data_IF_380578979637
#
_entry.id   IF_380578979637
#
_cell.length_a   1.000
_cell.length_b   1.000
_cell.length_c   1.000
_cell.angle_alpha   90.00
_cell.angle_beta   90.00
_cell.angle_gamma   90.00
#
_symmetry.space_group_name_H-M   'P 1'
#
loop_
_entity.id
_entity.type
_entity.pdbx_description
1 polymer ?
#
# COMPACT_ATOMS: atom_id res chain seq x y z
N UNK A 1 68.68 -0.52 24.48
CA UNK A 1 67.27 0.08 24.66
C UNK A 1 66.92 0.38 23.00
N UNK A 2 66.32 -1.22 22.60
CA UNK A 2 66.92 -2.63 22.74
C UNK A 2 66.79 -2.93 24.21
N UNK A 3 66.00 -3.89 24.27
CA UNK A 3 65.34 -4.41 25.79
C UNK A 3 63.94 -3.72 26.08
N UNK A 4 63.28 -3.97 26.03
CA UNK A 4 61.26 -3.68 26.95
C UNK A 4 60.58 -4.82 25.75
N UNK A 5 60.45 -4.97 24.59
CA UNK A 5 59.47 -4.98 23.63
C UNK A 5 59.29 -6.75 24.06
N UNK A 6 60.31 -8.08 24.65
CA UNK A 6 59.99 -9.15 24.55
C UNK A 6 59.48 -9.89 25.50
N UNK A 7 58.83 -9.45 26.66
CA UNK A 7 58.34 -9.98 27.27
C UNK A 7 56.64 -9.92 28.09
N UNK A 8 55.86 -9.81 26.94
CA UNK A 8 54.13 -9.54 26.81
C UNK A 8 54.00 -10.90 25.90
N UNK A 9 54.65 -11.45 25.32
CA UNK A 9 54.40 -12.61 24.26
C UNK A 9 54.20 -13.26 24.86
N UNK A 10 54.41 -13.88 25.84
CA UNK A 10 54.64 -15.50 26.20
C UNK A 10 53.23 -15.81 27.37
N UNK A 11 52.18 -14.71 27.48
CA UNK A 11 51.03 -14.88 28.58
C UNK A 11 49.84 -14.95 27.93
N UNK A 12 49.46 -14.91 26.81
CA UNK A 12 48.60 -15.20 25.84
C UNK A 12 48.31 -16.67 24.92
N UNK A 13 49.51 -18.08 25.10
CA UNK A 13 49.68 -18.81 24.37
C UNK A 13 49.37 -19.98 24.79
N UNK A 14 47.70 -19.99 25.72
CA UNK A 14 47.92 -21.17 26.74
C UNK A 14 45.81 -21.88 26.98
N UNK A 15 45.10 -20.69 26.27
CA UNK A 15 43.70 -20.60 26.36
C UNK A 15 43.03 -21.39 24.70
N UNK A 16 43.93 -20.65 23.66
CA UNK A 16 43.25 -21.14 22.86
C UNK A 16 42.89 -22.70 21.70
N UNK A 17 43.58 -23.64 22.73
CA UNK A 17 43.97 -25.16 21.75
C UNK A 17 42.94 -26.05 22.54
N UNK A 18 42.07 -25.51 23.59
CA UNK A 18 40.71 -26.54 23.68
C UNK A 18 39.41 -26.56 23.89
N UNK A 19 39.07 -25.11 22.80
CA UNK A 19 37.76 -25.16 22.20
C UNK A 19 37.75 -25.72 20.86
N UNK A 20 38.53 -25.53 19.60
CA UNK A 20 38.58 -26.17 18.42
C UNK A 20 38.44 -27.74 18.38
N UNK A 21 38.37 -28.85 19.69
CA UNK A 21 38.77 -30.05 19.94
C UNK A 21 37.35 -30.56 19.83
N UNK A 22 36.62 -29.58 20.48
CA UNK A 22 34.73 -29.67 21.02
C UNK A 22 34.25 -29.72 19.12
N UNK A 23 34.77 -28.50 18.47
CA UNK A 23 33.62 -28.35 17.36
C UNK A 23 34.16 -29.26 16.31
N UNK A 24 35.31 -29.99 16.42
CA UNK A 24 35.33 -30.80 15.42
C UNK A 24 35.02 -32.19 15.34
N UNK A 25 34.50 -32.44 16.96
CA UNK A 25 33.96 -33.81 17.53
C UNK A 25 32.66 -33.79 16.83
N UNK A 26 31.77 -32.43 16.94
CA UNK A 26 30.67 -32.37 16.55
C UNK A 26 30.57 -32.26 15.19
N UNK A 27 31.24 -31.92 13.98
CA UNK A 27 31.14 -31.88 12.62
C UNK A 27 31.63 -33.66 12.20
N UNK A 28 32.24 -34.19 12.93
CA UNK A 28 32.18 -35.54 13.02
C UNK A 28 31.20 -36.67 12.94
N UNK A 29 30.44 -35.98 13.97
CA UNK A 29 29.12 -37.25 14.43
C UNK A 29 28.11 -36.44 13.12
N UNK A 30 28.07 -34.97 13.48
CA UNK A 30 26.79 -34.89 12.28
C UNK A 30 27.21 -35.33 10.97
N UNK A 31 28.34 -35.53 10.51
CA UNK A 31 28.75 -36.41 9.38
C UNK A 31 28.35 -38.20 9.07
N UNK A 32 28.66 -38.44 10.76
CA UNK A 32 28.46 -39.97 10.81
C UNK A 32 26.67 -40.06 11.04
N UNK A 33 25.93 -39.16 11.45
CA UNK A 33 24.60 -39.13 11.51
C UNK A 33 23.68 -39.36 10.37
N UNK A 34 24.28 -38.35 9.53
CA UNK A 34 23.67 -38.34 7.87
C UNK A 34 24.01 -39.87 7.29
N UNK A 35 25.11 -40.23 7.21
CA UNK A 35 25.33 -41.33 6.75
C UNK A 35 24.63 -43.03 7.01
N UNK A 36 24.11 -42.88 8.32
CA UNK A 36 23.33 -43.37 8.97
C UNK A 36 21.78 -43.32 8.34
N UNK A 37 21.52 -42.18 8.28
CA UNK A 37 20.10 -41.94 7.99
C UNK A 37 19.85 -42.22 6.34
N UNK A 38 21.16 -41.85 5.73
CA UNK A 38 21.44 -42.60 4.00
C UNK A 38 20.78 -44.22 4.36
N UNK A 39 21.66 -44.87 5.15
CA UNK A 39 21.61 -46.16 5.06
C UNK A 39 20.17 -47.30 5.50
N UNK A 40 18.84 -45.86 6.00
CA UNK A 40 18.17 -46.84 6.40
C UNK A 40 17.03 -46.59 5.33
N UNK A 41 17.06 -46.38 4.32
CA UNK A 41 15.92 -46.11 3.24
C UNK A 41 15.62 -48.03 2.75
N UNK A 42 14.71 -48.33 2.71
CA UNK A 42 14.18 -49.80 2.04
C UNK A 42 14.51 -50.19 0.31
N UNK A 43 15.09 -50.91 -0.13
CA UNK A 43 15.35 -51.32 -1.41
C UNK A 43 14.43 -51.37 -2.35
N UNK A 44 14.22 -51.10 -3.82
CA UNK A 44 13.52 -50.98 -4.50
C UNK A 44 13.26 -52.08 -5.52
N UNK A 45 12.49 -53.53 -4.88
CA UNK A 45 12.27 -53.96 -5.87
C UNK A 45 11.68 -56.08 -5.01
N UNK A 46 10.34 -55.99 -4.41
CA UNK A 46 9.68 -57.05 -5.03
C UNK A 46 8.42 -56.95 -4.17
N UNK A 47 7.44 -57.31 -5.20
CA UNK A 47 5.79 -57.48 -4.18
C UNK A 47 5.23 -56.83 -3.12
N UNK A 48 4.22 -56.26 -3.88
CA UNK A 48 2.80 -56.27 -3.58
C UNK A 48 1.72 -55.48 -4.43
N UNK A 49 0.69 -55.93 -4.38
CA UNK A 49 -0.31 -55.01 -5.09
C UNK A 49 -1.46 -54.26 -4.08
N UNK A 50 -1.05 -52.65 -4.29
CA UNK A 50 -2.36 -52.17 -3.49
C UNK A 50 -1.63 -50.83 -4.23
N UNK A 51 -3.51 -50.39 -4.78
CA UNK A 51 -3.74 -49.34 -5.57
C UNK A 51 -3.62 -47.93 -4.55
N UNK A 52 -2.56 -47.03 -5.69
CA UNK A 52 -2.07 -46.21 -5.23
C UNK A 52 -3.10 -45.24 -5.97
N UNK A 53 -4.33 -44.89 -5.24
CA UNK A 53 -5.07 -43.44 -5.95
C UNK A 53 -4.37 -42.53 -6.26
N UNK A 54 -4.41 -42.66 -8.11
CA UNK A 54 -4.13 -41.29 -8.40
C UNK A 54 -5.13 -40.50 -8.07
N UNK A 55 -4.57 -39.41 -6.97
CA UNK A 55 -5.65 -38.38 -6.58
C UNK A 55 -5.17 -37.03 -7.84
N UNK A 56 -5.91 -37.54 -8.93
CA UNK A 56 -6.11 -36.46 -10.01
C UNK A 56 -6.47 -34.64 -9.81
N UNK A 57 -5.01 -34.16 -9.69
CA UNK A 57 -5.24 -32.71 -9.23
C UNK A 57 -6.10 -31.57 -9.69
N UNK A 58 -6.63 -32.06 -11.66
CA UNK A 58 -6.98 -31.25 -12.14
C UNK A 58 -8.67 -31.43 -12.88
N UNK A 59 -9.30 -32.11 -11.74
CA UNK A 59 -11.07 -31.95 -12.31
C UNK A 59 -11.35 -30.96 -11.95
N UNK A 60 -11.75 -29.55 -12.84
CA UNK A 60 -12.57 -29.16 -12.11
C UNK A 60 -13.76 -29.48 -12.02
N UNK A 61 -14.46 -29.89 -10.64
CA UNK A 61 -15.85 -30.35 -10.32
C UNK A 61 -16.91 -29.37 -11.01
N UNK A 62 -17.48 -29.88 -12.00
CA UNK A 62 -18.74 -29.85 -12.37
C UNK A 62 -19.93 -29.85 -11.70
N UNK A 63 -19.43 -29.96 -10.38
CA UNK A 63 -20.81 -30.17 -9.50
C UNK A 63 -20.26 -28.70 -8.80
N UNK A 64 -21.64 -28.23 -7.68
CA UNK A 64 -21.39 -26.89 -6.79
C UNK A 64 -21.28 -27.18 -5.92
N UNK A 65 -20.48 -26.86 -4.96
CA UNK A 65 -20.06 -26.80 -4.00
C UNK A 65 -21.39 -26.74 -2.18
N UNK A 66 -22.42 -26.01 -2.33
CA UNK A 66 -23.22 -26.41 -2.00
C UNK A 66 -24.92 -26.29 -3.06
N UNK A 67 -25.65 -26.79 -2.55
CA UNK A 67 -26.74 -26.15 -3.66
C UNK A 67 -27.54 -25.21 -4.13
N UNK A 68 -27.16 -24.25 -3.30
CA UNK A 68 -27.36 -22.72 -3.75
C UNK A 68 -26.30 -21.75 -2.80
N UNK A 69 -25.92 -20.90 -3.87
CA UNK A 69 -24.81 -19.94 -3.90
C UNK A 69 -23.94 -19.52 -4.70
N UNK A 70 -23.54 -18.71 -4.47
CA UNK A 70 -22.18 -18.22 -5.49
C UNK A 70 -20.49 -17.83 -5.16
N UNK A 71 -19.93 -19.14 -5.75
CA UNK A 71 -18.67 -19.57 -5.47
C UNK A 71 -17.30 -19.43 -6.66
N UNK A 72 -15.91 -18.90 -6.38
CA UNK A 72 -15.34 -18.41 -6.86
C UNK A 72 -14.97 -19.92 -8.07
N UNK A 73 -14.39 -19.36 -9.29
CA UNK A 73 -13.92 -20.47 -10.00
C UNK A 73 -11.90 -20.80 -9.06
N UNK A 74 -11.70 -21.81 -9.58
CA UNK A 74 -10.57 -22.86 -9.14
C UNK A 74 -8.98 -21.69 -9.57
N UNK A 75 -9.19 -21.23 -11.20
CA UNK A 75 -7.99 -20.46 -11.80
C UNK A 75 -8.19 -19.43 -12.41
N UNK A 76 -9.67 -18.44 -12.01
CA UNK A 76 -9.97 -17.17 -13.08
C UNK A 76 -10.24 -16.40 -11.50
N UNK A 77 -9.95 -15.15 -11.49
CA UNK A 77 -10.63 -14.48 -10.56
C UNK A 77 -11.73 -13.87 -11.01
N UNK A 78 -11.85 -13.19 -11.88
CA UNK A 78 -13.41 -12.87 -12.95
C UNK A 78 -13.70 -13.90 -13.27
N UNK A 79 -13.65 -15.47 -13.04
CA UNK A 79 -14.78 -16.26 -13.30
C UNK A 79 -15.82 -17.03 -12.24
N UNK A 80 -16.87 -17.17 -11.75
CA UNK A 80 -17.55 -17.65 -10.49
C UNK A 80 -18.77 -18.17 -11.26
N UNK A 81 -19.49 -18.83 -10.09
CA UNK A 81 -20.77 -19.90 -10.43
C UNK A 81 -21.77 -19.56 -9.52
N UNK A 82 -22.91 -19.69 -10.49
CA UNK A 82 -24.13 -19.43 -9.18
C UNK A 82 -24.99 -20.63 -9.60
N UNK A 83 -25.23 -20.92 -8.38
CA UNK A 83 -25.36 -22.54 -8.15
C UNK A 83 -26.88 -22.63 -7.32
N UNK A 84 -27.52 -23.13 -8.08
CA UNK A 84 -29.31 -23.31 -7.81
C UNK A 84 -29.97 -24.87 -7.83
N UNK A 85 -30.17 -25.19 -6.31
CA UNK A 85 -30.76 -26.06 -6.41
C UNK A 85 -29.74 -27.60 -7.05
N UNK A 86 -28.46 -27.00 -6.97
CA UNK A 86 -27.63 -28.06 -6.84
C UNK A 86 -27.01 -27.97 -8.90
N UNK A 87 -27.61 -27.18 -9.21
CA UNK A 87 -27.97 -26.62 -11.00
C UNK A 87 -26.39 -25.41 -10.89
N UNK A 88 -25.35 -26.14 -11.65
CA UNK A 88 -24.55 -25.27 -11.69
C UNK A 88 -24.44 -23.75 -12.85
N UNK A 89 -24.05 -22.80 -12.60
CA UNK A 89 -23.95 -22.13 -14.11
C UNK A 89 -22.92 -21.21 -14.33
N UNK A 90 -22.42 -21.22 -14.97
CA UNK A 90 -20.68 -20.60 -15.27
C UNK A 90 -21.77 -18.75 -15.70
N UNK A 91 -20.55 -17.61 -14.62
CA UNK A 91 -20.64 -16.77 -14.88
C UNK A 91 -19.32 -15.78 -14.96
N UNK A 92 -19.34 -14.60 -16.11
CA UNK A 92 -17.83 -13.75 -15.48
C UNK A 92 -18.59 -12.45 -14.83
N UNK A 93 -17.92 -11.92 -14.19
CA UNK A 93 -17.50 -9.97 -14.08
C UNK A 93 -17.49 -9.51 -14.72
N UNK A 94 -18.23 -8.75 -14.92
CA UNK A 94 -17.50 -7.14 -15.76
C UNK A 94 -16.22 -6.82 -15.89
N UNK A 95 -15.85 -6.43 -17.24
CA UNK A 95 -14.50 -6.47 -17.28
C UNK A 95 -13.39 -5.77 -17.15
N UNK A 96 -12.47 -6.59 -15.77
CA UNK A 96 -11.97 -5.08 -14.87
C UNK A 96 -12.30 -5.24 -13.46
N UNK A 97 -13.38 -6.20 -13.34
CA UNK A 97 -13.29 -6.40 -11.77
C UNK A 97 -13.56 -8.16 -11.45
N UNK A 98 -13.29 -8.41 -10.61
CA UNK A 98 -12.88 -9.96 -9.65
C UNK A 98 -14.19 -10.42 -9.06
N UNK A 99 -14.20 -11.62 -9.18
CA UNK A 99 -15.46 -12.15 -7.94
C UNK A 99 -15.01 -11.77 -6.71
N UNK A 100 -15.72 -11.30 -6.07
CA UNK A 100 -16.11 -11.45 -4.07
C UNK A 100 -16.11 -12.36 -3.58
N UNK A 101 -15.29 -13.34 -2.98
CA UNK A 101 -16.11 -14.48 -2.25
C UNK A 101 -15.99 -14.87 -1.35
N UNK A 102 -16.13 -13.40 -0.25
CA UNK A 102 -16.33 -13.46 1.32
C UNK A 102 -17.92 -14.01 2.11
N UNK A 103 -18.82 -13.77 0.78
CA UNK A 103 -20.13 -14.89 1.25
C UNK A 103 -20.67 -15.31 0.31
N UNK A 104 -20.87 -16.47 -0.28
CA UNK A 104 -21.56 -17.30 -0.80
C UNK A 104 -23.04 -16.74 -1.15
N UNK A 105 -23.96 -16.07 -0.39
CA UNK A 105 -24.84 -15.64 -0.73
C UNK A 105 -25.12 -14.56 -1.59
N UNK A 106 -24.53 -13.91 -1.79
CA UNK A 106 -24.23 -12.06 -2.26
C UNK A 106 -23.25 -12.63 -3.74
N UNK A 107 -24.02 -12.01 -5.08
CA UNK A 107 -23.48 -12.39 -6.32
C UNK A 107 -22.69 -10.67 -6.09
N UNK A 108 -21.13 -10.91 -5.79
CA UNK A 108 -20.45 -9.81 -6.00
C UNK A 108 -19.45 -9.68 -6.82
N UNK A 109 -19.12 -8.74 -7.77
CA UNK A 109 -17.81 -8.39 -8.40
C UNK A 109 -17.37 -6.91 -7.52
N UNK A 110 -16.13 -6.40 -7.66
CA UNK A 110 -15.29 -5.90 -6.84
C UNK A 110 -14.29 -5.21 -7.59
N UNK A 111 -13.61 -3.96 -7.54
CA UNK A 111 -12.42 -4.18 -7.70
C UNK A 111 -11.04 -4.93 -7.30
N UNK A 112 -10.12 -5.45 -8.09
CA UNK A 112 -8.95 -6.20 -7.58
C UNK A 112 -8.16 -6.08 -6.17
N UNK A 113 -8.42 -4.75 -5.83
CA UNK A 113 -7.64 -3.65 -4.18
C UNK A 113 -8.79 -4.55 -3.69
N UNK A 114 -7.84 -5.48 -2.63
CA UNK A 114 -8.21 -6.12 -1.59
C UNK A 114 -8.83 -7.51 -1.52
N UNK A 115 -8.93 -7.93 -3.01
CA UNK A 115 -9.57 -9.06 -3.23
C UNK A 115 -7.96 -9.77 -3.74
N UNK A 116 -7.82 -11.43 -2.73
CA UNK A 116 -6.97 -12.05 -3.20
C UNK A 116 -6.84 -13.66 -4.06
N UNK A 117 -6.80 -12.68 -5.25
CA UNK A 117 -6.64 -13.23 -6.76
C UNK A 117 -4.96 -14.35 -6.80
N UNK A 118 -4.64 -14.62 -5.77
CA UNK A 118 -3.28 -14.98 -6.13
C UNK A 118 -3.24 -16.54 -6.08
N UNK A 119 -4.35 -17.15 -6.09
CA UNK A 119 -4.44 -18.64 -6.40
C UNK A 119 -5.49 -19.28 -7.99
N UNK A 120 -5.99 -17.72 -8.19
CA UNK A 120 -7.01 -17.63 -9.43
C UNK A 120 -6.72 -16.60 -10.12
N UNK A 121 -5.08 -17.12 -10.34
CA UNK A 121 -4.53 -15.63 -11.28
C UNK A 121 -4.97 -15.19 -13.00
N UNK A 122 -5.62 -16.06 -13.44
CA UNK A 122 -6.15 -15.75 -14.56
C UNK A 122 -7.69 -15.28 -15.07
N UNK A 123 -7.31 -14.14 -15.62
CA UNK A 123 -8.30 -13.37 -16.34
C UNK A 123 -9.31 -13.94 -17.49
N UNK A 124 -10.73 -13.04 -18.11
CA UNK A 124 -10.96 -12.74 -19.12
C UNK A 124 -10.24 -12.01 -20.08
N UNK A 125 -10.30 -12.35 -21.40
CA UNK A 125 -10.07 -11.18 -22.61
C UNK A 125 -10.29 -9.96 -22.54
N UNK A 126 -9.45 -8.64 -21.64
CA UNK A 126 -9.79 -7.43 -22.09
C UNK A 126 -10.35 -6.53 -22.81
N UNK A 127 -11.17 -5.87 -22.56
CA UNK A 127 -11.69 -4.90 -23.59
C UNK A 127 -11.87 -3.64 -23.53
N UNK A 128 -10.59 -3.50 -24.13
CA UNK A 128 -9.98 -1.96 -24.01
C UNK A 128 -10.95 -0.84 -25.32
N UNK A 129 -10.69 0.06 -23.86
CA UNK A 129 -11.06 1.27 -24.46
C UNK A 129 -10.70 2.74 -24.71
N UNK A 130 -10.47 3.81 -24.88
CA UNK A 130 -9.54 5.08 -24.74
C UNK A 130 -9.21 5.02 -23.23
N UNK A 131 -8.05 4.79 -23.02
CA UNK A 131 -7.73 5.42 -21.79
C UNK A 131 -8.24 4.25 -20.80
N UNK A 132 -8.36 3.41 -21.08
CA UNK A 132 -9.30 2.67 -20.69
C UNK A 132 -8.67 1.11 -20.69
N UNK A 133 -7.62 0.04 -20.39
CA UNK A 133 -7.29 -1.24 -20.33
C UNK A 133 -8.56 -2.35 -20.63
N UNK A 134 -9.08 -1.92 -19.22
CA UNK A 134 -10.42 -2.89 -19.52
C UNK A 134 -11.74 -1.81 -19.32
N UNK A 135 -12.79 -2.46 -19.61
CA UNK A 135 -14.34 -1.66 -18.89
C UNK A 135 -14.36 -1.21 -17.55
N UNK A 136 -13.38 -1.67 -16.68
CA UNK A 136 -13.64 -1.01 -14.78
C UNK A 136 -12.57 -1.18 -14.75
N UNK A 137 -11.99 0.04 -13.98
CA UNK A 137 -10.87 0.10 -13.39
C UNK A 137 -10.16 1.37 -12.71
N UNK A 138 -9.08 1.34 -11.98
CA UNK A 138 -8.39 2.64 -12.28
C UNK A 138 -6.84 2.49 -12.60
N UNK A 139 -6.77 3.37 -13.81
CA UNK A 139 -5.25 2.87 -14.99
C UNK A 139 -4.59 4.19 -14.62
N UNK A 140 -2.81 4.13 -14.72
CA UNK A 140 -2.27 4.90 -14.96
C UNK A 140 -2.59 5.70 -16.51
N UNK A 141 -2.12 7.37 -16.11
CA UNK A 141 -1.73 8.02 -17.39
C UNK A 141 -0.76 6.75 -18.27
N UNK A 142 -0.92 7.64 -19.46
CA UNK A 142 -0.26 6.86 -20.77
C UNK A 142 1.17 7.32 -20.69
N UNK A 143 1.15 8.56 -20.70
CA UNK A 143 2.68 9.28 -20.32
C UNK A 143 2.94 8.88 -19.10
N UNK A 144 4.44 8.11 -18.85
CA UNK A 144 5.11 7.97 -17.63
C UNK A 144 5.22 8.74 -17.13
N UNK A 145 5.78 10.22 -17.13
CA UNK A 145 6.26 11.19 -16.48
C UNK A 145 4.68 11.92 -15.99
N UNK A 146 3.73 12.17 -16.27
CA UNK A 146 2.29 11.72 -15.40
C UNK A 146 1.98 11.10 -14.48
N UNK A 147 2.59 11.64 -13.17
CA UNK A 147 2.96 10.76 -12.08
C UNK A 147 1.54 10.75 -10.98
N UNK A 148 0.83 11.82 -11.44
CA UNK A 148 0.01 12.05 -10.32
C UNK A 148 -1.26 12.43 -11.26
N UNK A 149 -1.82 11.91 -12.73
CA UNK A 149 -3.07 11.67 -13.23
C UNK A 149 -3.47 10.12 -13.30
N UNK A 150 -4.53 9.72 -12.98
CA UNK A 150 -4.85 8.21 -13.78
C UNK A 150 -6.93 8.31 -14.21
N UNK A 151 -6.62 7.65 -14.64
CA UNK A 151 -8.20 7.10 -15.21
C UNK A 151 -9.22 6.05 -14.48
N UNK A 152 -10.44 6.42 -14.20
CA UNK A 152 -11.35 5.95 -13.71
C UNK A 152 -12.37 5.57 -14.23
N UNK A 153 -12.27 4.46 -15.08
CA UNK A 153 -12.87 3.79 -16.27
C UNK A 153 -14.63 2.93 -15.08
N UNK A 154 -15.76 2.86 -15.86
CA UNK A 154 -16.64 2.27 -15.85
C UNK A 154 -17.57 1.64 -17.31
N UNK A 155 -17.71 0.48 -17.50
CA UNK A 155 -18.22 0.59 -18.61
C UNK A 155 -17.51 0.87 -19.98
N UNK A 156 -15.98 1.54 -19.89
CA UNK A 156 -15.42 1.96 -21.16
C UNK A 156 -15.04 2.95 -21.37
N UNK A 157 -16.19 4.26 -20.07
CA UNK A 157 -16.25 5.60 -19.96
C UNK A 157 -15.05 6.03 -18.97
N UNK A 158 -14.09 6.76 -19.06
CA UNK A 158 -12.99 6.98 -17.97
C UNK A 158 -13.94 9.18 -17.65
N UNK A 159 -13.24 8.71 -16.69
CA UNK A 159 -12.51 10.55 -15.53
C UNK A 159 -11.35 10.31 -15.45
N UNK A 160 -10.77 11.80 -15.95
CA UNK A 160 -9.57 11.84 -15.34
C UNK A 160 -9.53 12.57 -14.16
N UNK A 161 -8.82 11.88 -13.70
CA UNK A 161 -8.14 12.37 -11.79
C UNK A 161 -7.06 12.90 -11.53
N UNK A 162 -6.85 13.99 -11.05
CA UNK A 162 -5.27 13.77 -10.77
C UNK A 162 -5.52 13.91 -9.13
N UNK A 163 -4.29 12.79 -8.86
CA UNK A 163 -3.58 12.81 -7.23
C UNK A 163 -4.08 14.33 -6.55
N UNK A 164 -3.77 14.49 -5.26
CA UNK A 164 -3.87 15.83 -4.45
C UNK A 164 -1.89 15.63 -4.69
N UNK A 165 -1.44 17.47 -4.84
CA UNK A 165 -0.25 17.79 -4.65
C UNK A 165 0.69 17.02 -3.95
N UNK A 166 1.91 16.58 -4.41
CA UNK A 166 2.83 15.88 -3.30
C UNK A 166 2.43 14.03 -3.66
N UNK A 167 1.74 13.28 -3.95
CA UNK A 167 1.06 12.33 -4.47
C UNK A 167 0.90 11.94 -5.82
N UNK A 168 1.12 10.87 -6.02
CA UNK A 168 1.48 9.95 -7.58
C UNK A 168 0.17 8.67 -7.38
N UNK A 169 -0.63 8.28 -8.49
CA UNK A 169 -1.59 7.21 -8.73
C UNK A 169 -0.18 5.82 -8.55
N UNK A 170 -0.87 5.11 -7.75
CA UNK A 170 -0.08 3.66 -7.52
C UNK A 170 -1.25 2.48 -8.00
N UNK A 171 -1.16 1.72 -9.55
CA UNK A 171 -1.03 0.86 -9.75
C UNK A 171 -2.10 -0.04 -9.10
N UNK A 172 -0.87 -0.31 -8.03
CA UNK A 172 -0.94 -1.75 -7.51
C UNK A 172 -1.96 -1.55 -6.21
N UNK A 173 -2.26 -0.57 -6.17
CA UNK A 173 -3.40 -0.24 -4.52
C UNK A 173 -4.54 0.13 -4.87
N UNK A 174 -4.60 1.28 -6.47
CA UNK A 174 -5.61 1.43 -6.91
C UNK A 174 -6.10 3.22 -6.47
N UNK A 175 -5.27 3.77 -5.51
CA UNK A 175 -5.29 5.00 -5.11
C UNK A 175 -4.26 5.86 -4.87
N UNK A 176 -4.39 7.41 -4.60
CA UNK A 176 -3.34 7.73 -4.55
C UNK A 176 -2.04 7.92 -3.54
N UNK A 177 -0.31 7.50 -3.52
CA UNK A 177 0.22 7.23 -2.79
C UNK A 177 1.18 8.36 -2.58
N UNK A 178 2.20 8.51 -1.45
CA UNK A 178 3.54 8.77 -1.70
C UNK A 178 4.15 8.57 -2.38
N UNK A 179 4.99 8.75 -3.36
CA UNK A 179 5.99 8.65 -4.21
C UNK A 179 7.14 7.63 -3.97
N UNK A 180 7.28 7.39 -2.80
CA UNK A 180 8.16 6.17 -2.38
C UNK A 180 7.35 5.04 -1.96
N UNK A 181 6.22 5.25 -1.59
CA UNK A 181 5.23 4.16 -1.15
C UNK A 181 4.84 3.47 -2.91
N UNK A 182 4.25 4.39 -3.54
CA UNK A 182 3.34 4.05 -4.82
C UNK A 182 4.40 2.92 -5.63
N UNK A 183 5.74 3.37 -5.45
CA UNK A 183 7.13 2.63 -5.96
C UNK A 183 6.85 2.85 -7.80
N UNK A 184 5.85 3.95 -8.60
CA UNK A 184 6.31 3.78 -9.75
C UNK A 184 7.34 4.23 -10.39
N UNK A 185 7.68 3.54 -11.38
CA UNK A 185 9.08 3.92 -11.99
C UNK A 185 9.43 5.24 -12.44
N UNK A 186 10.63 5.88 -12.21
CA UNK A 186 10.31 7.72 -12.90
C UNK A 186 9.63 8.51 -12.33
N UNK A 187 9.21 7.93 -11.02
CA UNK A 187 7.65 9.01 -10.36
C UNK A 187 8.27 9.00 -8.39
N UNK A 188 9.73 8.92 -8.53
CA UNK A 188 10.14 8.80 -6.76
C UNK A 188 10.34 10.50 -6.89
N UNK A 189 10.32 10.22 -5.50
CA UNK A 189 9.98 12.01 -4.86
C UNK A 189 11.37 12.40 -4.99
N UNK A 190 12.57 12.47 -5.30
CA UNK A 190 13.22 13.61 -5.20
C UNK A 190 13.33 14.10 -6.87
N UNK A 191 13.09 12.77 -7.84
CA UNK A 191 13.06 13.17 -9.61
C UNK A 191 11.98 14.59 -9.75
N UNK A 192 10.51 13.84 -9.04
CA UNK A 192 9.20 14.37 -9.12
C UNK A 192 9.20 16.01 -8.54
N UNK A 193 9.76 16.00 -7.23
CA UNK A 193 9.95 17.66 -6.86
C UNK A 193 11.53 18.22 -7.08
N UNK A 194 12.33 17.90 -7.02
CA UNK A 194 14.03 18.28 -7.90
C UNK A 194 14.16 18.46 -6.19
N UNK A 195 14.06 18.63 -5.11
CA UNK A 195 14.61 18.51 -3.59
C UNK A 195 15.29 16.92 -3.36
N UNK A 196 16.66 17.67 -2.21
CA UNK A 196 17.35 17.14 -1.89
C UNK A 196 16.82 17.09 0.13
N UNK A 197 16.78 16.59 0.86
CA UNK A 197 16.67 16.73 1.98
C UNK A 197 17.75 17.29 2.90
N UNK A 198 18.39 18.28 3.11
CA UNK A 198 19.31 18.35 4.10
C UNK A 198 20.04 17.65 5.13
N UNK A 199 21.03 17.35 4.96
CA UNK A 199 21.68 16.53 5.90
C UNK A 199 21.68 17.12 6.74
N UNK A 200 21.30 15.98 8.24
CA UNK A 200 21.34 16.36 9.26
C UNK A 200 21.68 15.31 10.60
N UNK A 201 22.31 15.59 11.69
CA UNK A 201 21.72 14.20 12.60
C UNK A 201 21.00 13.21 12.92
N UNK A 202 21.50 12.09 12.92
CA UNK A 202 20.34 10.46 12.99
C UNK A 202 19.31 10.95 13.88
N UNK A 203 19.39 11.75 15.10
CA UNK A 203 18.74 12.18 16.15
C UNK A 203 17.58 13.09 15.47
N UNK A 204 18.22 14.19 14.49
CA UNK A 204 16.88 15.22 13.79
C UNK A 204 16.44 14.56 12.90
N UNK A 205 17.23 13.64 12.51
CA UNK A 205 16.65 12.78 11.15
C UNK A 205 15.30 11.96 11.47
N UNK A 206 15.38 11.59 12.64
CA UNK A 206 14.39 10.75 13.23
C UNK A 206 12.90 11.41 13.63
N UNK A 207 13.11 12.89 13.56
CA UNK A 207 12.27 13.86 13.90
C UNK A 207 11.44 14.48 12.29
N UNK A 208 11.80 14.02 11.56
CA UNK A 208 11.45 13.80 10.11
C UNK A 208 11.37 15.32 10.05
N UNK A 209 12.31 16.24 9.93
CA UNK A 209 12.63 17.53 9.67
C UNK A 209 11.96 18.53 8.16
N UNK A 210 11.64 20.00 8.79
CA UNK A 210 10.66 20.19 7.73
C UNK A 210 11.31 21.72 7.19
N UNK A 211 10.76 21.91 5.59
CA UNK A 211 11.49 22.68 5.02
C UNK A 211 10.93 23.29 4.11
N UNK A 212 10.83 24.55 3.84
CA UNK A 212 9.91 25.32 2.90
C UNK A 212 10.19 24.84 1.53
N UNK A 213 9.32 24.95 0.75
CA UNK A 213 9.43 24.73 -0.72
C UNK A 213 9.45 26.47 -0.91
N UNK A 214 10.98 26.62 -1.98
CA UNK A 214 11.36 27.51 -2.30
C UNK A 214 10.85 28.56 -3.17
N UNK A 215 10.24 27.63 -4.32
CA UNK A 215 8.92 28.40 -4.92
C UNK A 215 7.35 28.39 -4.79
N UNK A 216 7.05 28.08 -3.47
CA UNK A 216 5.60 27.71 -3.33
C UNK A 216 5.45 27.90 -1.84
N UNK A 217 5.17 29.42 -1.27
CA UNK A 217 4.70 29.88 0.28
C UNK A 217 4.24 28.67 0.73
N UNK A 218 3.07 27.98 -0.22
CA UNK A 218 1.65 27.31 0.65
C UNK A 218 2.62 25.72 1.30
N UNK A 219 3.57 25.54 0.38
CA UNK A 219 3.97 24.22 0.62
C UNK A 219 5.65 23.87 1.60
N UNK A 220 5.94 22.78 1.84
CA UNK A 220 7.04 22.71 2.13
C UNK A 220 7.41 20.72 2.47
N UNK A 221 8.70 20.42 2.71
CA UNK A 221 9.20 19.23 2.75
C UNK A 221 9.00 18.55 3.95
N UNK A 222 7.99 17.33 3.78
CA UNK A 222 8.75 16.23 5.26
C UNK A 222 9.83 15.49 5.03
N UNK A 223 11.07 15.70 5.19
CA UNK A 223 12.01 14.99 5.16
C UNK A 223 12.15 13.46 6.11
N UNK A 224 11.06 12.47 5.55
CA UNK A 224 11.25 10.87 6.62
C UNK A 224 12.60 10.39 6.60
N UNK A 225 12.93 10.56 7.48
CA UNK A 225 13.95 9.97 8.17
C UNK A 225 15.26 10.58 7.61
N UNK A 226 15.38 12.14 7.79
CA UNK A 226 15.83 13.09 6.81
C UNK A 226 16.43 12.40 5.28
N UNK A 227 16.06 11.71 4.83
CA UNK A 227 16.21 11.42 3.43
C UNK A 227 15.55 11.34 2.64
N UNK A 228 13.60 11.23 2.48
CA UNK A 228 13.04 10.87 1.32
C UNK A 228 11.93 12.38 1.62
N UNK A 229 11.82 12.98 0.84
CA UNK A 229 11.24 14.27 1.17
C UNK A 229 9.73 13.75 0.71
N UNK A 230 8.62 14.37 0.78
CA UNK A 230 7.14 14.32 0.70
C UNK A 230 6.73 15.45 1.16
N UNK A 231 6.45 16.26 -0.13
CA UNK A 231 5.81 17.16 -0.95
C UNK A 231 4.27 17.46 0.23
N UNK A 232 4.24 18.43 1.15
CA UNK A 232 3.17 18.73 2.31
C UNK A 232 2.41 20.26 1.87
N UNK A 233 1.20 20.60 2.14
CA UNK A 233 0.69 22.02 1.52
C UNK A 233 0.43 22.31 3.24
N UNK A 234 0.32 23.71 3.71
CA UNK A 234 -0.61 24.79 4.11
C UNK A 234 -1.95 25.13 4.05
N UNK A 235 -3.20 25.02 4.98
CA UNK A 235 -4.37 25.53 4.46
C UNK A 235 -4.01 26.77 3.46
N UNK A 236 -5.12 26.78 2.57
CA UNK A 236 -5.30 28.15 1.45
C UNK A 236 -5.46 29.11 2.95
N UNK A 237 -4.44 30.42 2.03
CA UNK A 237 -4.25 31.31 3.31
C UNK A 237 -3.14 31.49 4.10
N UNK A 238 -2.58 30.17 4.43
CA UNK A 238 -1.49 30.04 4.83
C UNK A 238 -0.08 29.81 4.08
N UNK A 239 1.13 30.35 4.74
CA UNK A 239 2.04 29.69 4.19
C UNK A 239 3.39 28.60 5.24
N UNK A 240 4.26 28.10 4.84
CA UNK A 240 4.84 27.42 5.71
C UNK A 240 6.19 28.56 6.52
N UNK A 241 5.81 28.97 7.61
CA UNK A 241 7.14 29.18 8.30
C UNK A 241 8.38 28.37 8.79
N UNK A 242 9.37 28.89 8.32
CA UNK A 242 10.79 28.11 8.97
C UNK A 242 11.44 28.16 10.19
N UNK A 243 10.79 29.26 10.72
CA UNK A 243 11.78 29.47 12.15
C UNK A 243 10.88 29.00 13.06
N UNK A 244 9.71 28.93 12.58
CA UNK A 244 8.62 27.88 13.83
C UNK A 244 8.66 26.27 13.28
N UNK A 245 9.16 25.81 12.00
CA UNK A 245 8.38 25.03 11.32
C UNK A 245 7.19 24.43 11.24
N UNK A 246 6.18 25.50 10.68
CA UNK A 246 4.67 25.42 10.96
C UNK A 246 3.89 25.65 9.99
N UNK A 247 3.27 25.80 9.88
CA UNK A 247 2.29 26.66 8.71
C UNK A 247 1.25 27.88 10.23
N UNK A 248 1.70 28.81 9.68
CA UNK A 248 0.90 30.18 10.16
C UNK A 248 -0.08 31.12 9.04
N UNK A 249 -0.69 32.03 9.42
CA UNK A 249 -1.22 33.06 8.11
C UNK A 249 0.06 33.78 7.24
N UNK A 250 -0.10 33.88 5.81
CA UNK A 250 1.11 34.05 5.17
C UNK A 250 1.15 36.06 5.12
N UNK A 251 0.36 36.35 5.77
CA UNK A 251 0.60 37.95 6.01
C UNK A 251 1.80 38.26 7.26
N UNK A 252 2.17 36.75 8.36
CA UNK A 252 2.96 37.18 9.26
C UNK A 252 4.61 36.54 8.88
N UNK A 253 4.37 36.36 7.69
CA UNK A 253 5.97 35.48 7.03
C UNK A 253 6.45 36.52 6.23
N UNK A 254 7.52 37.20 6.51
CA UNK A 254 8.26 38.42 5.87
C UNK A 254 8.21 38.19 4.64
N UNK A 255 8.73 37.27 4.02
CA UNK A 255 8.84 36.41 2.69
C UNK A 255 7.84 36.13 1.94
N UNK A 256 6.85 35.71 2.68
CA UNK A 256 5.57 35.34 2.26
C UNK A 256 4.35 35.78 1.93
N UNK A 257 4.71 37.02 2.97
CA UNK A 257 3.24 38.03 3.19
C UNK A 257 2.57 38.76 1.96
N UNK A 258 2.78 38.57 1.28
CA UNK A 258 1.88 39.06 -0.63
C UNK A 258 1.60 37.86 -1.21
N UNK A 259 1.84 36.58 -1.26
CA UNK A 259 1.97 35.16 -1.63
C UNK A 259 0.78 34.90 -2.33
N UNK A 260 -0.62 35.28 -1.38
CA UNK A 260 -2.10 35.04 -2.01
C UNK A 260 -2.37 36.28 -2.73
N UNK A 261 -1.85 37.73 -2.91
CA UNK A 261 -2.49 38.59 -3.50
C UNK A 261 -3.46 38.72 -4.87
N UNK A 262 -2.62 37.86 -5.57
CA UNK A 262 -2.87 37.84 -7.06
C UNK A 262 -4.59 36.56 -6.91
N UNK A 263 -4.68 35.41 -5.72
CA UNK A 263 -5.21 34.22 -5.72
C UNK A 263 -6.44 34.74 -4.50
N UNK A 264 -6.15 35.85 -3.47
CA UNK A 264 -7.33 36.03 -2.71
C UNK A 264 -7.39 37.28 -2.47
N UNK A 265 -9.00 37.78 -2.35
CA UNK A 265 -8.54 39.74 -1.43
C UNK A 265 -8.48 38.89 -0.27
N UNK A 266 -7.89 40.46 0.43
CA UNK A 266 -7.78 40.42 1.48
C UNK A 266 -8.98 40.67 2.78
N UNK A 267 -10.27 40.33 2.15
CA UNK A 267 -11.41 40.24 2.66
C UNK A 267 -11.46 38.66 2.51
N UNK A 268 -11.23 37.85 1.61
CA UNK A 268 -11.12 36.48 1.75
C UNK A 268 -10.34 35.86 2.66
N UNK A 269 -8.88 36.57 2.74
CA UNK A 269 -7.97 36.00 3.65
C UNK A 269 -8.07 35.95 4.74
N UNK A 270 -8.86 37.32 5.21
CA UNK A 270 -9.42 37.59 6.67
C UNK A 270 -10.38 36.46 7.21
N UNK A 271 -11.52 36.35 6.32
CA UNK A 271 -12.30 35.40 6.37
C UNK A 271 -12.05 33.79 6.54
N UNK A 272 -10.91 33.70 5.79
CA UNK A 272 -10.33 32.25 6.35
C UNK A 272 -9.61 32.62 7.35
N UNK A 273 -9.03 33.52 8.51
CA UNK A 273 -8.52 33.51 9.51
C UNK A 273 -9.60 33.94 10.83
N UNK A 274 -10.86 34.52 10.27
CA UNK A 274 -11.66 34.93 11.36
C UNK A 274 -13.04 34.25 11.04
N UNK A 275 -13.00 33.00 10.70
CA UNK A 275 -14.06 32.73 10.25
C UNK A 275 -15.20 33.02 10.84
N UNK A 276 -16.45 33.10 10.15
CA UNK A 276 -17.76 33.47 11.18
C UNK A 276 -18.40 32.15 11.95
N UNK A 277 -18.61 32.68 13.00
CA UNK A 277 -19.06 32.07 14.41
C UNK A 277 -20.59 31.10 13.83
N UNK A 278 -20.38 29.38 13.53
CA UNK A 278 -21.56 29.10 13.63
C UNK A 278 -23.00 29.76 14.17
N UNK A 279 -24.09 29.92 13.33
CA UNK A 279 -25.07 30.02 13.52
C UNK A 279 -25.95 28.78 14.31
N UNK A 280 -26.09 28.94 15.60
CA UNK A 280 -26.74 28.05 16.27
C UNK A 280 -27.88 28.32 16.17
N UNK A 281 -28.46 27.74 14.83
CA UNK A 281 -30.25 27.42 15.23
C UNK A 281 -31.04 26.81 16.37
N UNK A 282 -31.48 27.77 17.33
CA UNK A 282 -31.90 27.41 18.31
C UNK A 282 -32.99 26.12 18.46
N UNK A 283 -32.94 24.94 18.62
CA UNK A 283 -33.81 24.38 18.61
C UNK A 283 -34.56 24.13 20.08
N UNK A 284 -35.20 24.85 19.81
CA UNK A 284 -36.33 25.38 20.99
C UNK A 284 -37.52 26.02 20.87
N UNK A 285 -38.75 25.17 19.90
CA UNK A 285 -40.34 24.71 19.29
C UNK A 285 -40.39 23.91 20.05
N UNK A 286 -40.74 24.03 21.24
CA UNK A 286 -41.22 23.22 22.08
C UNK A 286 -42.73 22.74 21.85
N UNK A 287 -43.06 21.61 21.23
CA UNK A 287 -44.13 21.01 20.58
C UNK A 287 -45.03 20.63 21.97
N UNK A 288 -46.31 21.27 22.38
CA UNK A 288 -47.43 21.41 23.25
C UNK A 288 -48.27 19.80 22.13
N UNK A 289 -47.82 19.07 23.05
CA UNK A 289 -48.74 18.06 22.37
C UNK A 289 -50.01 18.52 22.75
N UNK A 290 -51.26 17.89 22.55
CA UNK A 290 -52.85 18.03 22.62
C UNK A 290 -53.32 17.40 23.86
N UNK A 291 -53.57 18.20 25.05
CA UNK A 291 -54.98 17.39 26.06
C UNK A 291 -55.45 16.36 25.24
N UNK A 292 -56.14 15.48 25.76
CA UNK A 292 -56.93 14.73 25.39
C UNK A 292 -57.78 14.64 27.15
N UNK A 293 -59.07 15.19 27.04
CA UNK A 293 -59.72 15.36 28.29
C UNK A 293 -60.81 14.48 28.08
N UNK A 294 -60.75 13.50 28.66
CA UNK A 294 -61.56 12.59 28.29
C UNK A 294 -63.36 12.94 28.92
N UNK A 295 -64.56 12.18 28.33
CA UNK A 295 -65.75 12.14 28.57
C UNK A 295 -66.03 10.88 27.70
#
# INVERSE_FOLDING_TARGET
>A
MKFEILLCCLLVLSTTSALSRKEEAAEQNRRKASQALYKSQPNRQTVRNKEAEEFDEDEVSDQCPEPNGFFPDAEQCDKYYDCRDGSLMEKLCPDGLVFNDFSPQHEKCDLPFGIDCSKRSKLQTPKPTPHCPRMHGYFAHEDPTNCNTFYYCVEGKFNMIKCPDGLVFSEKTGICNWPDEAQKKGCGSRELFNFTCPKVDESIAATHPRYPDAEDCQFFYVCINGETPRRSGCKLGQAFDERTGKCDWARKIPECKDWYKDVLTDVELDALENPPKPKTTGSNARRKGPKREAE
#
